data_IF_377411092676
#
_entry.id   IF_377411092676
#
_cell.length_a   1.000
_cell.length_b   1.000
_cell.length_c   1.000
_cell.angle_alpha   90.00
_cell.angle_beta   90.00
_cell.angle_gamma   90.00
#
_symmetry.space_group_name_H-M   'P 1'
#
loop_
_entity.id
_entity.type
_entity.pdbx_description
1 polymer ?
#
# COMPACT_ATOMS: atom_id res chain seq x y z
N UNK A 1 -49.67 30.66 -37.98
CA UNK A 1 -49.75 29.66 -38.71
C UNK A 1 -49.06 28.32 -38.49
N UNK A 2 -49.68 27.38 -38.55
CA UNK A 2 -49.58 26.01 -37.66
C UNK A 2 -48.29 25.34 -38.18
N UNK A 3 -48.05 24.06 -37.60
CA UNK A 3 -49.20 22.63 -37.54
C UNK A 3 -48.23 21.59 -36.45
N UNK A 4 -48.77 21.29 -35.20
CA UNK A 4 -49.59 20.13 -34.92
C UNK A 4 -48.98 18.63 -35.48
N UNK A 5 -48.91 17.70 -34.90
CA UNK A 5 -49.70 16.51 -34.34
C UNK A 5 -49.24 15.51 -33.81
N UNK A 6 -49.30 15.32 -32.29
CA UNK A 6 -50.11 13.98 -31.92
C UNK A 6 -50.34 12.83 -32.05
N UNK A 7 -50.15 11.93 -31.14
CA UNK A 7 -50.91 11.74 -29.90
C UNK A 7 -50.24 10.42 -29.02
N UNK A 8 -50.15 10.11 -27.85
CA UNK A 8 -51.35 9.69 -26.39
C UNK A 8 -51.67 7.64 -26.95
N UNK A 9 -51.20 7.50 -25.67
CA UNK A 9 -52.14 6.36 -24.68
C UNK A 9 -51.48 5.14 -24.06
N UNK A 10 -51.37 5.25 -22.83
CA UNK A 10 -52.31 4.48 -22.05
C UNK A 10 -52.49 3.26 -21.60
N UNK A 11 -52.43 2.82 -20.27
CA UNK A 11 -53.05 1.80 -19.33
C UNK A 11 -52.89 0.57 -19.92
N UNK A 12 -52.92 -0.46 -18.83
CA UNK A 12 -53.62 -1.22 -18.28
C UNK A 12 -52.80 -2.05 -17.28
N UNK A 13 -53.62 -1.73 -16.04
CA UNK A 13 -53.26 -2.74 -14.66
C UNK A 13 -54.28 -3.21 -14.72
N UNK A 14 -54.01 -4.85 -14.50
CA UNK A 14 -54.51 -6.03 -13.82
C UNK A 14 -54.04 -7.09 -12.61
N UNK A 15 -54.86 -6.76 -11.69
CA UNK A 15 -55.04 -7.61 -10.27
C UNK A 15 -55.59 -8.50 -11.04
N UNK A 16 -54.54 -9.54 -9.84
CA UNK A 16 -55.33 -11.44 -9.92
C UNK A 16 -54.89 -11.39 -8.75
N UNK A 17 -56.16 -11.73 -7.50
CA UNK A 17 -55.59 -12.52 -6.33
C UNK A 17 -56.43 -13.47 -6.17
N UNK A 18 -56.39 -14.56 -5.34
CA UNK A 18 -56.67 -15.42 -4.28
C UNK A 18 -56.27 -17.12 -4.69
N UNK A 19 -55.72 -17.67 -3.84
CA UNK A 19 -56.09 -18.67 -3.08
C UNK A 19 -55.22 -19.99 -3.26
N UNK A 20 -54.33 -20.78 -2.43
CA UNK A 20 -54.09 -22.14 -2.96
C UNK A 20 -52.84 -22.44 -1.86
N UNK A 21 -53.24 -22.59 -0.66
CA UNK A 21 -53.02 -22.82 0.76
C UNK A 21 -51.69 -24.08 0.57
N UNK A 22 -50.22 -24.06 0.22
CA UNK A 22 -49.38 -25.20 0.19
C UNK A 22 -48.50 -24.85 1.35
N UNK A 23 -48.32 -25.06 2.65
CA UNK A 23 -47.19 -24.48 3.31
C UNK A 23 -46.13 -25.46 3.23
N UNK A 24 -45.18 -25.49 2.28
CA UNK A 24 -44.19 -26.48 2.22
C UNK A 24 -43.00 -26.16 3.54
N UNK A 25 -43.10 -26.41 4.41
CA UNK A 25 -42.24 -25.98 5.80
C UNK A 25 -40.62 -26.56 4.78
N UNK A 26 -39.85 -25.62 3.87
CA UNK A 26 -38.60 -25.74 3.48
C UNK A 26 -37.80 -25.28 4.96
N UNK A 27 -38.12 -26.24 5.75
CA UNK A 27 -36.12 -26.10 6.43
C UNK A 27 -35.02 -25.56 5.97
N UNK A 28 -34.98 -24.38 6.09
CA UNK A 28 -33.87 -23.72 5.54
C UNK A 28 -33.04 -24.29 6.84
N UNK A 29 -32.34 -25.20 7.17
CA UNK A 29 -30.73 -25.79 7.11
C UNK A 29 -29.90 -24.94 6.57
N UNK A 30 -30.15 -23.86 7.20
CA UNK A 30 -28.70 -23.24 7.23
C UNK A 30 -27.40 -24.21 8.06
N UNK A 31 -27.23 -24.99 6.82
CA UNK A 31 -25.59 -25.95 6.77
C UNK A 31 -24.47 -24.64 7.34
N UNK A 32 -24.52 -25.10 8.81
CA UNK A 32 -23.59 -23.98 9.49
C UNK A 32 -22.20 -24.70 8.77
N UNK A 33 -21.86 -23.52 8.07
CA UNK A 33 -20.64 -23.72 7.15
C UNK A 33 -19.47 -23.95 8.05
N UNK A 34 -18.62 -24.86 7.61
CA UNK A 34 -17.83 -25.15 8.80
C UNK A 34 -16.70 -24.19 9.48
N UNK A 35 -16.78 -23.38 10.84
CA UNK A 35 -16.10 -22.09 11.29
C UNK A 35 -14.54 -22.69 11.07
N UNK A 36 -14.31 -21.49 10.07
CA UNK A 36 -12.83 -21.34 9.44
C UNK A 36 -12.01 -21.57 10.20
N UNK A 37 -10.98 -22.93 10.37
CA UNK A 37 -9.98 -22.84 10.83
C UNK A 37 -9.23 -21.77 11.18
N UNK A 38 -8.18 -21.55 12.25
CA UNK A 38 -7.80 -20.48 12.50
C UNK A 38 -6.37 -20.15 11.06
N UNK A 39 -5.94 -21.33 10.85
CA UNK A 39 -4.89 -21.03 9.79
C UNK A 39 -5.44 -21.09 8.17
N UNK A 40 -6.81 -21.05 8.18
CA UNK A 40 -7.86 -20.71 6.69
C UNK A 40 -7.74 -19.63 6.74
N UNK A 41 -8.25 -18.74 7.93
CA UNK A 41 -8.95 -16.66 8.58
C UNK A 41 -7.55 -16.26 8.35
N UNK A 42 -6.20 -16.75 8.77
CA UNK A 42 -4.96 -16.29 8.35
C UNK A 42 -4.44 -16.05 7.26
N UNK A 43 -4.65 -17.38 6.39
CA UNK A 43 -4.45 -17.23 4.82
C UNK A 43 -5.34 -16.51 3.97
N UNK A 44 -6.67 -16.51 4.37
CA UNK A 44 -7.68 -15.48 3.53
C UNK A 44 -7.08 -14.13 4.11
N UNK A 45 -6.93 -13.69 5.78
CA UNK A 45 -6.59 -11.90 5.38
C UNK A 45 -5.77 -11.33 5.01
N UNK A 46 -4.29 -12.60 5.20
CA UNK A 46 -3.18 -12.13 4.03
C UNK A 46 -3.27 -11.88 2.82
N UNK A 47 -4.11 -13.45 1.94
CA UNK A 47 -4.37 -12.92 0.70
C UNK A 47 -5.43 -11.36 0.37
N UNK A 48 -6.22 -10.99 1.15
CA UNK A 48 -7.11 -9.76 1.09
C UNK A 48 -5.69 -8.34 1.13
N UNK A 49 -4.94 -8.65 2.01
CA UNK A 49 -4.09 -7.48 2.09
C UNK A 49 -3.23 -7.70 0.89
N UNK A 50 -2.74 -9.16 0.16
CA UNK A 50 -2.16 -8.70 -1.33
C UNK A 50 -2.96 -8.30 -2.26
N UNK A 51 -3.85 -8.78 -2.67
CA UNK A 51 -4.76 -8.51 -3.05
C UNK A 51 -5.21 -6.90 -3.11
N UNK A 52 -5.30 -6.18 -1.99
CA UNK A 52 -4.99 -4.74 -2.26
C UNK A 52 -4.16 -4.17 -2.34
N UNK A 53 -2.73 -4.34 -2.28
CA UNK A 53 -1.53 -4.13 -3.09
C UNK A 53 -1.34 -4.20 -4.56
N UNK A 54 -2.06 -5.83 -4.79
CA UNK A 54 -2.49 -5.53 -6.22
C UNK A 54 -3.60 -4.66 -6.87
N UNK A 55 -4.45 -4.59 -6.39
CA UNK A 55 -5.66 -3.76 -6.23
C UNK A 55 -4.80 -1.85 -6.74
N UNK A 56 -4.09 -1.35 -5.85
CA UNK A 56 -3.40 -0.24 -5.66
C UNK A 56 -2.11 -0.32 -6.94
N UNK A 57 -1.81 -1.30 -7.36
CA UNK A 57 -0.90 -1.68 -8.60
C UNK A 57 -1.91 -1.14 -9.80
N UNK A 58 -3.11 -1.57 -9.81
CA UNK A 58 -3.95 -1.85 -11.04
C UNK A 58 -5.20 -0.49 -10.81
N UNK A 59 -5.56 0.03 -9.99
CA UNK A 59 -6.41 1.30 -9.63
C UNK A 59 -6.17 2.38 -8.83
N UNK A 60 -5.00 2.86 -8.60
CA UNK A 60 -4.12 3.49 -7.00
C UNK A 60 -4.26 4.92 -7.50
N UNK A 61 -4.24 5.66 -6.98
CA UNK A 61 -4.22 7.19 -7.56
C UNK A 61 -2.82 7.22 -8.23
N UNK A 62 -1.45 6.55 -7.67
CA UNK A 62 -0.73 6.67 -8.81
C UNK A 62 -0.92 6.69 -10.70
N UNK A 63 -1.33 5.39 -10.83
CA UNK A 63 -1.10 4.53 -12.08
C UNK A 63 -2.63 5.62 -12.65
N UNK A 64 -3.73 5.77 -11.89
CA UNK A 64 -4.95 6.50 -12.41
C UNK A 64 -4.22 8.18 -12.88
N UNK A 65 -3.52 8.98 -12.03
CA UNK A 65 -2.93 9.91 -11.84
C UNK A 65 -1.72 9.94 -13.47
N UNK A 66 -1.21 8.96 -13.20
CA UNK A 66 -0.67 8.65 -14.35
C UNK A 66 -1.28 8.55 -15.94
N UNK A 67 -2.09 7.58 -15.83
CA UNK A 67 -3.20 7.37 -17.12
C UNK A 67 -3.99 8.60 -17.47
N UNK A 68 -4.09 9.20 -16.83
CA UNK A 68 -4.98 11.10 -17.26
C UNK A 68 -3.92 11.70 -17.37
N UNK A 69 -2.47 11.71 -16.88
CA UNK A 69 -1.93 12.71 -17.41
C UNK A 69 -1.47 12.64 -19.19
N UNK A 70 -1.18 10.60 -19.41
CA UNK A 70 -1.02 10.72 -21.01
C UNK A 70 -1.91 10.83 -21.38
N UNK A 71 -3.51 10.73 -21.15
CA UNK A 71 -4.78 10.74 -21.63
C UNK A 71 -4.92 12.28 -22.10
N UNK A 72 -4.65 13.57 -21.54
CA UNK A 72 -4.83 14.61 -21.79
C UNK A 72 -3.53 15.33 -22.31
N UNK A 73 -2.75 14.40 -22.60
CA UNK A 73 -1.49 15.04 -23.45
C UNK A 73 -1.97 15.32 -25.07
N UNK A 74 -2.06 16.64 -25.17
CA UNK A 74 -2.56 16.81 -27.16
C UNK A 74 -0.91 17.06 -27.70
N UNK A 75 0.06 17.33 -27.05
CA UNK A 75 1.65 17.16 -27.93
C UNK A 75 1.61 15.26 -28.44
N UNK A 76 1.23 14.57 -27.66
CA UNK A 76 0.70 13.37 -27.91
C UNK A 76 -0.01 12.58 -28.58
N UNK A 77 -0.77 12.75 -28.27
CA UNK A 77 -2.02 12.70 -29.23
C UNK A 77 -2.15 12.96 -30.53
N UNK A 78 -1.29 14.31 -31.07
CA UNK A 78 -0.66 15.13 -32.35
C UNK A 78 0.08 14.38 -33.06
N UNK A 79 1.33 13.93 -32.05
CA UNK A 79 2.19 12.89 -32.86
C UNK A 79 2.03 11.28 -32.77
N UNK A 80 1.03 11.02 -32.20
CA UNK A 80 -0.16 9.32 -32.56
C UNK A 80 -0.59 9.51 -33.52
N UNK A 81 -1.31 10.94 -33.84
CA UNK A 81 -2.36 10.90 -34.90
C UNK A 81 -1.53 11.06 -36.74
N UNK A 82 -0.13 11.81 -36.37
CA UNK A 82 0.83 11.75 -37.48
C UNK A 82 1.60 10.41 -37.79
N UNK A 83 1.15 9.48 -36.84
CA UNK A 83 2.15 8.25 -37.06
C UNK A 83 3.78 8.15 -37.01
N UNK A 84 4.09 9.18 -35.93
CA UNK A 84 5.38 9.45 -35.77
C UNK A 84 5.92 8.76 -34.46
N UNK A 85 6.15 7.86 -34.63
CA UNK A 85 7.60 6.79 -33.50
C UNK A 85 8.09 7.94 -32.64
N UNK A 86 9.00 8.70 -33.08
CA UNK A 86 9.96 9.55 -32.83
C UNK A 86 9.51 10.72 -31.95
N UNK A 87 8.53 10.94 -32.36
CA UNK A 87 7.90 12.28 -31.92
C UNK A 87 6.59 11.48 -30.82
N UNK A 88 6.33 10.90 -31.03
CA UNK A 88 5.60 10.03 -30.08
C UNK A 88 6.26 9.82 -28.50
N UNK A 89 8.18 9.38 -28.88
CA UNK A 89 8.64 9.14 -27.84
C UNK A 89 9.31 10.19 -27.30
N UNK A 90 9.22 11.77 -27.95
CA UNK A 90 10.09 12.73 -27.27
C UNK A 90 8.88 13.34 -26.74
N UNK A 91 7.49 13.22 -27.05
CA UNK A 91 6.42 13.83 -26.19
C UNK A 91 6.33 13.46 -24.61
N UNK A 92 6.01 11.67 -25.48
CA UNK A 92 6.50 10.53 -23.71
C UNK A 92 7.59 11.55 -22.56
N UNK A 93 8.37 11.24 -22.99
CA UNK A 93 9.56 11.89 -21.91
C UNK A 93 9.46 12.36 -21.08
N UNK A 94 8.51 14.00 -20.97
CA UNK A 94 8.26 13.87 -20.01
C UNK A 94 6.80 14.24 -19.27
N UNK A 95 6.02 12.90 -20.16
CA UNK A 95 4.87 12.49 -19.10
C UNK A 95 5.38 11.37 -17.68
N UNK A 96 6.39 10.89 -18.38
CA UNK A 96 7.10 9.16 -18.00
C UNK A 96 8.06 9.81 -16.81
N UNK A 97 7.33 10.62 -16.02
CA UNK A 97 8.02 10.49 -14.26
C UNK A 97 8.41 9.32 -13.79
N UNK A 98 9.17 9.34 -12.89
CA UNK A 98 9.64 7.61 -12.07
C UNK A 98 8.81 6.94 -11.66
N UNK A 99 7.59 6.91 -12.04
CA UNK A 99 6.54 6.19 -11.80
C UNK A 99 5.86 5.11 -12.81
N UNK A 100 5.98 5.11 -13.83
CA UNK A 100 5.66 4.37 -15.08
C UNK A 100 6.81 3.42 -15.34
N UNK A 101 6.58 2.07 -15.02
CA UNK A 101 7.65 0.75 -15.39
C UNK A 101 7.41 0.34 -16.94
N UNK A 102 6.46 0.33 -17.37
CA UNK A 102 6.10 -0.40 -18.47
C UNK A 102 5.10 0.60 -19.66
N UNK A 103 4.67 1.01 -20.35
CA UNK A 103 3.81 1.46 -21.41
C UNK A 103 4.38 1.10 -22.80
N UNK A 104 2.86 0.52 -23.54
CA UNK A 104 2.87 0.60 -24.72
C UNK A 104 1.86 1.71 -25.45
N UNK A 105 1.62 2.07 -26.66
CA UNK A 105 0.90 3.24 -27.32
C UNK A 105 1.20 2.48 -28.84
N UNK A 106 -0.02 2.36 -29.08
CA UNK A 106 -1.00 1.80 -30.26
C UNK A 106 -1.70 2.86 -31.19
N UNK A 107 -1.39 2.34 -32.52
CA UNK A 107 -2.36 2.90 -33.72
C UNK A 107 -3.03 2.01 -34.34
N UNK A 108 -4.39 1.38 -34.27
CA UNK A 108 -4.82 0.30 -34.90
C UNK A 108 -4.33 -0.42 -34.02
N UNK A 109 -3.38 -1.50 -34.71
CA UNK A 109 -2.94 -3.18 -34.81
C UNK A 109 -1.06 -2.49 -33.93
N UNK A 110 -0.82 -1.23 -34.92
CA UNK A 110 0.40 -0.64 -34.93
C UNK A 110 1.27 -0.27 -33.70
N UNK A 111 2.11 -0.94 -33.24
CA UNK A 111 2.55 -0.15 -31.78
C UNK A 111 3.62 0.78 -32.26
N UNK A 112 3.33 1.89 -31.96
CA UNK A 112 4.43 2.92 -31.62
C UNK A 112 5.38 3.33 -31.14
N UNK A 113 4.91 3.40 -29.92
CA UNK A 113 6.42 2.83 -28.99
C UNK A 113 5.82 1.86 -27.86
N UNK A 114 7.00 1.32 -27.27
CA UNK A 114 7.12 0.13 -26.00
C UNK A 114 8.60 0.62 -25.19
N UNK A 115 7.42 1.02 -23.80
CA UNK A 115 8.94 1.20 -23.16
C UNK A 115 9.18 0.52 -21.51
N UNK A 116 10.50 0.08 -21.03
CA UNK A 116 10.53 -0.55 -20.26
C UNK A 116 10.78 -2.05 -20.39
N UNK A 117 11.22 -2.57 -19.69
CA UNK A 117 12.05 -3.98 -20.00
C UNK A 117 11.61 -5.19 -18.98
N UNK A 118 11.47 -4.31 -17.82
CA UNK A 118 10.48 -5.50 -16.12
C UNK A 118 9.42 -6.07 -16.71
N UNK A 119 8.87 -7.18 -16.18
CA UNK A 119 8.10 -7.71 -15.69
C UNK A 119 6.95 -7.04 -15.01
N UNK A 120 5.80 -6.57 -15.33
CA UNK A 120 5.01 -6.07 -14.66
C UNK A 120 3.43 -6.10 -14.50
N UNK A 121 2.50 -5.59 -13.74
CA UNK A 121 1.16 -5.93 -13.39
C UNK A 121 0.54 -4.96 -13.33
N UNK A 122 -1.10 -5.16 -13.27
CA UNK A 122 -2.13 -3.99 -13.01
C UNK A 122 -2.07 -3.15 -14.06
N UNK A 123 -2.31 -4.06 -15.55
CA UNK A 123 -2.17 -2.82 -17.02
C UNK A 123 -3.41 -1.86 -16.69
N UNK A 124 -3.17 -1.14 -16.99
CA UNK A 124 -4.05 0.52 -16.82
C UNK A 124 -4.08 1.21 -18.57
N UNK A 125 -5.00 0.71 -19.27
CA UNK A 125 -5.21 1.28 -20.42
C UNK A 125 -6.11 2.57 -20.72
N UNK A 126 -6.16 3.21 -21.74
CA UNK A 126 -6.74 4.41 -22.11
C UNK A 126 -6.86 4.59 -23.73
N UNK A 127 -7.71 5.85 -24.19
CA UNK A 127 -7.77 6.64 -25.15
C UNK A 127 -6.70 7.63 -25.46
N UNK A 128 -5.95 8.07 -26.49
CA UNK A 128 -5.37 9.29 -26.56
C UNK A 128 -5.99 10.04 -27.64
N UNK A 129 -6.17 10.93 -27.05
CA UNK A 129 -7.12 12.14 -27.72
C UNK A 129 -6.23 13.34 -28.85
N UNK A 130 -6.29 13.37 -29.75
CA UNK A 130 -5.32 14.52 -30.26
C UNK A 130 -5.60 16.19 -30.09
N UNK A 131 -5.32 17.11 -30.63
CA UNK A 131 -5.80 18.70 -30.34
C UNK A 131 -7.29 18.55 -30.28
N UNK A 132 -7.69 18.40 -31.20
CA UNK A 132 -8.88 18.74 -31.79
C UNK A 132 -10.24 17.29 -30.67
N UNK A 133 -9.67 16.62 -29.88
CA UNK A 133 -10.50 16.25 -29.09
C UNK A 133 -10.91 14.53 -29.76
N UNK A 134 -10.28 14.26 -31.23
CA UNK A 134 -10.43 12.94 -31.67
C UNK A 134 -9.64 11.65 -31.15
N UNK A 135 -10.16 10.47 -31.70
CA UNK A 135 -9.46 9.35 -30.67
C UNK A 135 -8.63 8.81 -31.64
N UNK A 136 -7.26 9.21 -31.77
CA UNK A 136 -6.35 8.41 -32.77
C UNK A 136 -5.47 7.80 -32.33
N UNK A 137 -5.23 6.80 -30.56
CA UNK A 137 -4.71 6.24 -30.73
C UNK A 137 -4.89 5.46 -28.83
N UNK A 138 -4.23 4.44 -28.69
CA UNK A 138 -4.47 4.02 -27.29
C UNK A 138 -3.22 3.80 -26.38
N UNK A 139 -3.26 3.12 -24.86
CA UNK A 139 -2.23 2.80 -24.67
C UNK A 139 -2.42 2.03 -23.11
N UNK A 140 -1.70 1.42 -23.14
CA UNK A 140 -1.29 0.27 -22.06
C UNK A 140 -0.20 0.66 -20.64
N UNK A 141 -0.21 1.15 -19.61
CA UNK A 141 0.79 1.06 -18.51
C UNK A 141 0.57 0.70 -17.48
N UNK A 142 1.96 0.39 -17.06
CA UNK A 142 1.83 -0.23 -15.64
C UNK A 142 3.18 0.61 -14.62
N UNK A 143 2.41 0.76 -13.24
CA UNK A 143 3.44 1.70 -12.55
C UNK A 143 4.18 0.79 -11.70
N UNK A 144 3.92 -0.64 -11.98
CA UNK A 144 4.20 -1.39 -10.34
C UNK A 144 5.47 -2.92 -11.29
N UNK A 145 6.38 -2.89 -10.86
CA UNK A 145 6.74 -4.63 -11.27
C UNK A 145 6.66 -5.41 -10.45
N UNK A 146 6.32 -6.94 -11.40
CA UNK A 146 6.55 -7.99 -10.41
C UNK A 146 7.39 -7.98 -9.31
N UNK A 147 8.21 -8.00 -8.91
CA UNK A 147 9.00 -7.89 -7.96
C UNK A 147 8.61 -6.78 -7.26
N UNK A 148 8.52 -5.62 -7.36
CA UNK A 148 8.32 -4.51 -6.57
C UNK A 148 6.86 -5.11 -5.95
N UNK A 149 5.99 -5.51 -6.49
CA UNK A 149 4.83 -5.80 -5.40
C UNK A 149 5.15 -7.40 -4.97
N UNK A 150 5.74 -8.12 -5.58
CA UNK A 150 6.13 -9.72 -4.26
C UNK A 150 7.02 -8.90 -3.12
N UNK A 151 7.55 -7.97 -3.43
CA UNK A 151 8.81 -7.13 -2.43
C UNK A 151 8.17 -6.69 -1.61
N UNK A 152 6.83 -6.02 -1.70
CA UNK A 152 6.05 -5.09 -0.62
C UNK A 152 5.09 -6.18 -0.35
N UNK A 153 4.13 -7.22 -0.85
CA UNK A 153 3.59 -8.23 0.17
C UNK A 153 4.36 -8.61 0.79
N UNK A 154 5.50 -9.34 0.39
CA UNK A 154 6.21 -10.07 1.08
C UNK A 154 7.02 -9.07 3.16
N UNK A 155 6.64 -7.84 2.32
CA UNK A 155 7.03 -7.00 3.98
C UNK A 155 5.74 -6.65 4.70
N UNK A 156 4.96 -6.59 3.85
CA UNK A 156 3.82 -6.37 4.81
C UNK A 156 3.09 -7.87 5.43
N UNK A 157 3.07 -8.74 5.06
CA UNK A 157 2.98 -10.13 5.27
C UNK A 157 3.29 -10.74 5.93
N UNK A 158 4.92 -10.79 6.10
CA UNK A 158 5.63 -11.73 6.19
C UNK A 158 5.75 -13.21 5.25
N UNK A 159 4.66 -13.38 4.40
CA UNK A 159 4.30 -14.34 3.73
C UNK A 159 5.42 -14.33 2.83
N UNK A 160 5.96 -15.47 2.49
CA UNK A 160 6.97 -15.63 1.06
C UNK A 160 6.00 -15.44 -0.39
N UNK A 161 6.30 -14.89 -0.77
CA UNK A 161 5.24 -14.43 -2.31
C UNK A 161 6.01 -15.02 -3.83
N UNK A 162 5.19 -15.90 -4.77
CA UNK A 162 5.54 -16.30 -6.04
C UNK A 162 4.43 -15.37 -6.62
N UNK A 163 5.05 -15.43 -7.66
CA UNK A 163 4.08 -14.66 -8.71
C UNK A 163 4.53 -15.15 -10.06
N UNK A 164 3.60 -15.90 -10.27
CA UNK A 164 3.53 -16.96 -12.00
C UNK A 164 2.44 -15.92 -13.27
N UNK A 165 3.09 -16.26 -14.30
CA UNK A 165 2.39 -15.51 -15.59
C UNK A 165 3.02 -16.68 -16.57
N UNK A 166 1.68 -16.83 -17.52
CA UNK A 166 2.45 -17.31 -18.83
C UNK A 166 3.18 -19.15 -18.63
N UNK A 167 2.74 -19.45 -17.25
CA UNK A 167 3.35 -20.90 -17.33
C UNK A 167 4.86 -20.50 -16.33
N UNK A 168 5.33 -19.37 -16.22
CA UNK A 168 6.70 -19.34 -16.06
C UNK A 168 6.81 -18.14 -14.49
N UNK A 169 7.35 -18.88 -13.66
CA UNK A 169 7.98 -17.91 -12.23
C UNK A 169 8.45 -16.07 -13.01
N UNK A 170 7.77 -15.22 -12.50
CA UNK A 170 7.62 -13.83 -12.70
C UNK A 170 9.04 -12.89 -12.04
N UNK A 171 8.84 -13.05 -10.52
CA UNK A 171 8.76 -13.20 -9.47
C UNK A 171 8.88 -13.93 -8.15
N UNK A 172 9.83 -14.16 -6.96
CA UNK A 172 9.92 -14.63 -6.38
C UNK A 172 10.38 -14.29 -5.13
N UNK A 173 10.24 -14.17 -3.34
CA UNK A 173 11.10 -13.66 -2.19
C UNK A 173 11.95 -15.42 -1.98
N UNK A 174 11.17 -16.82 -1.87
CA UNK A 174 11.79 -17.63 -1.79
C UNK A 174 13.81 -17.72 -2.39
N UNK A 175 13.59 -18.11 -1.63
CA UNK A 175 15.54 -18.55 -2.00
C UNK A 175 15.72 -19.69 -1.32
N UNK A 176 16.01 -21.34 -2.12
CA UNK A 176 16.23 -20.67 -3.91
C UNK A 176 14.91 -20.72 -4.30
N UNK A 177 14.71 -20.35 -5.33
CA UNK A 177 13.17 -20.42 -5.67
C UNK A 177 12.27 -21.73 -6.08
N UNK A 178 11.34 -21.75 -5.97
CA UNK A 178 10.32 -23.16 -6.16
C UNK A 178 9.84 -23.47 -7.12
N UNK A 179 9.03 -24.52 -7.62
CA UNK A 179 8.09 -24.90 -8.69
C UNK A 179 7.03 -23.98 -8.44
N UNK A 180 6.24 -23.72 -9.33
CA UNK A 180 4.76 -23.00 -9.12
C UNK A 180 4.07 -23.77 -8.06
N UNK A 181 3.36 -22.65 -6.86
CA UNK A 181 2.82 -23.37 -5.49
C UNK A 181 1.54 -23.82 -6.38
N UNK A 182 0.55 -24.73 -5.78
CA UNK A 182 -0.44 -24.96 -6.13
C UNK A 182 -1.76 -23.51 -5.28
N UNK A 183 -2.47 -23.26 -5.83
CA UNK A 183 -3.72 -22.52 -5.79
C UNK A 183 -4.23 -21.83 -4.58
N UNK A 184 -4.11 -23.34 -3.57
CA UNK A 184 -4.64 -23.12 -2.46
C UNK A 184 -3.92 -24.81 -1.78
N UNK A 185 -3.98 -24.53 0.03
CA UNK A 185 -3.05 -26.00 0.16
C UNK A 185 -1.78 -25.83 0.60
N UNK A 186 -1.26 -26.76 0.85
CA UNK A 186 0.32 -26.78 1.55
C UNK A 186 1.50 -26.83 1.10
N UNK A 187 2.51 -26.45 0.86
CA UNK A 187 3.55 -27.03 -0.15
C UNK A 187 4.89 -27.24 0.99
N UNK A 188 5.85 -28.42 1.27
CA UNK A 188 7.47 -27.71 1.66
C UNK A 188 8.39 -27.39 0.46
N UNK A 189 8.94 -25.79 1.17
CA UNK A 189 9.86 -25.50 0.74
C UNK A 189 11.18 -25.50 1.28
N UNK A 190 12.56 -25.71 1.25
CA UNK A 190 13.45 -25.43 2.71
C UNK A 190 13.42 -26.33 3.34
N UNK A 191 12.98 -27.20 3.64
CA UNK A 191 12.89 -27.96 4.63
C UNK A 191 11.48 -27.69 5.55
N UNK A 192 10.72 -26.53 5.22
CA UNK A 192 9.33 -25.90 5.93
C UNK A 192 8.20 -26.23 5.13
N UNK A 193 7.43 -26.06 6.25
CA UNK A 193 5.98 -26.81 5.14
C UNK A 193 4.76 -25.59 5.36
N UNK A 194 4.70 -24.50 4.55
CA UNK A 194 4.01 -23.54 4.33
C UNK A 194 2.34 -23.87 3.94
N UNK A 195 1.49 -22.76 4.27
CA UNK A 195 0.19 -22.69 4.03
C UNK A 195 0.04 -21.94 2.76
N UNK A 196 -0.06 -22.28 1.19
CA UNK A 196 -0.89 -21.65 0.11
C UNK A 196 -1.94 -20.92 0.15
N UNK A 197 -1.88 -19.83 -0.15
CA UNK A 197 -2.88 -18.94 -0.59
C UNK A 197 -2.78 -18.17 -1.97
N UNK A 198 -3.99 -18.08 -2.60
CA UNK A 198 -3.24 -17.86 -3.81
C UNK A 198 -4.74 -16.49 -4.51
N UNK A 199 -4.03 -15.55 -4.90
CA UNK A 199 -5.09 -14.59 -5.90
C UNK A 199 -4.91 -14.55 -7.47
N UNK A 200 -5.83 -14.11 -8.14
CA UNK A 200 -5.35 -13.74 -9.21
C UNK A 200 -5.28 -12.25 -9.72
N UNK A 201 -4.32 -11.89 -10.73
CA UNK A 201 -4.38 -10.59 -11.35
C UNK A 201 -4.24 -10.84 -12.88
N UNK A 202 -3.69 -9.48 -13.28
CA UNK A 202 -3.34 -9.18 -14.90
C UNK A 202 -2.44 -8.84 -15.37
N UNK A 203 -1.01 -9.69 -16.03
CA UNK A 203 0.06 -9.58 -16.20
C UNK A 203 0.18 -8.52 -17.18
N UNK A 204 1.21 -7.14 -17.13
CA UNK A 204 1.43 -6.27 -18.22
C UNK A 204 1.91 -7.19 -19.27
N UNK A 205 1.54 -6.82 -20.84
CA UNK A 205 0.34 -5.34 -21.43
C UNK A 205 -0.96 -6.70 -20.94
N UNK A 206 -1.52 -7.70 -21.10
CA UNK A 206 -2.26 -8.01 -20.56
C UNK A 206 -2.17 -9.84 -20.25
N UNK A 207 -3.41 -10.38 -19.69
CA UNK A 207 -2.86 -11.90 -19.59
C UNK A 207 -3.36 -12.34 -17.94
N UNK A 208 -3.27 -13.44 -17.76
CA UNK A 208 -3.44 -14.32 -16.52
C UNK A 208 -2.14 -14.35 -15.73
N UNK A 209 -2.44 -13.74 -14.68
CA UNK A 209 -1.23 -14.05 -13.20
C UNK A 209 -1.94 -14.72 -12.16
N UNK A 210 -1.01 -15.20 -11.51
CA UNK A 210 -1.23 -16.09 -10.49
C UNK A 210 0.20 -14.93 -9.01
N UNK A 211 -0.33 -14.70 -7.96
CA UNK A 211 0.27 -14.49 -7.14
C UNK A 211 -0.10 -15.06 -5.61
N UNK A 212 1.12 -16.07 -5.41
CA UNK A 212 0.73 -16.89 -4.27
C UNK A 212 1.43 -16.84 -3.08
N UNK A 213 1.04 -16.31 -2.25
CA UNK A 213 1.49 -16.19 -0.67
C UNK A 213 1.77 -17.54 -0.09
N UNK A 214 2.97 -17.89 0.48
CA UNK A 214 3.46 -18.92 1.33
C UNK A 214 3.74 -18.40 2.73
N UNK A 215 2.73 -18.90 3.43
CA UNK A 215 2.95 -18.48 4.82
C UNK A 215 3.44 -19.54 5.58
N UNK A 216 4.33 -19.60 6.55
CA UNK A 216 4.49 -20.90 7.74
C UNK A 216 3.71 -21.48 8.42
N UNK A 217 3.26 -22.74 9.02
CA UNK A 217 2.46 -23.19 9.35
C UNK A 217 1.93 -21.79 10.62
N UNK A 218 0.63 -21.42 10.95
CA UNK A 218 0.64 -20.36 11.24
C UNK A 218 0.74 -20.30 13.27
N UNK A 219 1.32 -18.58 13.25
CA UNK A 219 1.88 -18.50 14.82
C UNK A 219 0.42 -18.86 15.65
N UNK A 220 0.65 -19.73 16.55
CA UNK A 220 -0.45 -19.66 17.29
C UNK A 220 -1.13 -18.20 18.13
N UNK A 221 0.07 -17.78 17.99
CA UNK A 221 -0.29 -16.37 18.88
C UNK A 221 -1.25 -15.19 17.98
N UNK A 222 -1.38 -15.78 16.78
CA UNK A 222 -2.71 -14.99 15.99
C UNK A 222 -3.57 -15.25 16.07
N UNK A 223 -3.77 -16.85 16.25
CA UNK A 223 -5.29 -17.74 16.55
C UNK A 223 -6.26 -16.55 17.41
N UNK A 224 -6.80 -16.15 17.34
CA UNK A 224 -8.64 -15.73 18.12
C UNK A 224 -9.17 -16.49 18.76
N UNK A 225 -10.11 -16.92 19.63
CA UNK A 225 -11.12 -17.53 19.92
C UNK A 225 -12.58 -17.36 18.66
N UNK A 226 -12.47 -16.72 17.49
CA UNK A 226 -13.11 -16.67 16.96
C UNK A 226 -12.49 -16.30 15.23
N UNK A 227 -13.26 -15.76 14.31
CA UNK A 227 -12.60 -16.13 13.14
C UNK A 227 -12.37 -14.49 13.15
N UNK A 228 -13.38 -13.79 13.34
CA UNK A 228 -13.19 -11.90 13.36
C UNK A 228 -11.58 -11.55 14.05
N UNK A 229 -11.57 -12.57 15.51
CA UNK A 229 -10.59 -12.11 16.03
C UNK A 229 -9.45 -12.50 15.48
N UNK A 230 -8.96 -13.47 15.03
CA UNK A 230 -8.25 -14.05 14.35
C UNK A 230 -7.88 -13.14 13.02
N UNK A 231 -8.66 -12.72 12.20
CA UNK A 231 -8.63 -11.69 11.65
C UNK A 231 -8.30 -10.66 11.66
N UNK A 232 -8.57 -9.73 12.91
CA UNK A 232 -8.03 -8.84 14.14
C UNK A 232 -6.58 -8.93 14.43
N UNK A 233 -6.23 -9.65 15.11
CA UNK A 233 -4.59 -10.31 15.09
C UNK A 233 -3.86 -10.65 14.06
N UNK A 234 -4.20 -11.00 12.87
CA UNK A 234 -3.36 -10.52 11.99
C UNK A 234 -3.53 -9.48 11.33
N UNK A 235 -4.51 -8.83 10.95
CA UNK A 235 -4.29 -7.26 10.85
C UNK A 235 -3.18 -6.69 11.45
N UNK A 236 -3.31 -6.88 12.67
CA UNK A 236 -2.83 -6.10 13.85
C UNK A 236 -1.24 -6.74 13.73
N UNK A 237 -0.73 -7.84 12.77
CA UNK A 237 0.44 -8.23 12.99
C UNK A 237 1.07 -7.05 11.73
N UNK A 238 0.31 -7.32 10.55
CA UNK A 238 0.55 -6.66 9.57
C UNK A 238 0.86 -4.93 10.27
N UNK A 239 -0.09 -4.87 10.68
CA UNK A 239 0.28 -2.79 11.36
C UNK A 239 1.09 -3.16 12.15
N UNK A 240 1.90 -3.84 12.56
CA UNK A 240 3.02 -3.89 13.65
C UNK A 240 4.51 -4.15 12.75
N UNK A 241 3.89 -4.93 11.85
CA UNK A 241 5.40 -5.15 10.55
C UNK A 241 5.28 -3.78 9.77
N UNK A 242 4.98 -2.69 9.50
CA UNK A 242 4.25 -2.01 8.52
C UNK A 242 5.11 -0.83 9.54
N UNK A 243 5.07 -0.86 11.25
CA UNK A 243 5.71 -0.14 11.89
C UNK A 243 7.06 -0.18 12.17
N UNK A 244 7.34 -1.44 12.44
CA UNK A 244 9.04 -2.28 12.44
C UNK A 244 10.07 -1.94 11.26
N UNK A 245 9.07 -2.39 9.62
CA UNK A 245 9.74 -1.54 8.47
C UNK A 245 10.20 -0.28 8.77
N UNK A 246 9.24 0.95 8.79
CA UNK A 246 9.73 2.75 9.27
C UNK A 246 10.83 2.59 9.91
N UNK A 247 10.78 2.11 11.31
CA UNK A 247 11.73 1.89 12.31
C UNK A 247 13.21 1.26 11.39
N UNK A 248 13.02 0.75 11.03
CA UNK A 248 14.62 -0.81 10.50
C UNK A 248 14.50 -1.32 9.49
N UNK A 249 13.76 -0.44 8.42
CA UNK A 249 13.89 -0.95 7.09
C UNK A 249 15.43 -0.07 6.56
N UNK A 250 15.91 -1.42 5.33
CA UNK A 250 17.16 -0.71 4.85
C UNK A 250 17.81 0.49 4.36
N UNK A 251 16.20 0.86 3.47
CA UNK A 251 16.22 2.91 3.19
C UNK A 251 16.39 3.44 4.60
N UNK A 252 15.56 3.29 5.51
CA UNK A 252 15.65 3.82 7.28
C UNK A 252 17.57 3.90 7.39
N UNK A 253 17.97 2.89 7.41
CA UNK A 253 19.33 2.94 7.68
C UNK A 253 19.77 4.04 6.79
N UNK A 254 19.62 3.76 5.37
CA UNK A 254 20.53 4.53 4.33
C UNK A 254 20.23 6.04 4.34
N UNK A 255 18.78 6.61 4.94
CA UNK A 255 18.89 7.86 4.87
C UNK A 255 19.16 8.35 6.16
N UNK A 256 19.60 7.36 7.47
CA UNK A 256 19.99 8.20 8.61
C UNK A 256 22.02 7.62 8.62
N UNK A 257 22.29 6.94 7.80
CA UNK A 257 24.11 7.31 7.51
C UNK A 257 24.28 7.88 6.36
N UNK A 258 23.25 9.09 5.28
CA UNK A 258 23.39 9.64 4.74
C UNK A 258 23.68 11.59 5.82
N UNK A 259 22.60 11.69 6.45
CA UNK A 259 22.60 12.51 7.51
C UNK A 259 23.60 12.44 8.51
N UNK A 260 23.65 10.91 9.18
CA UNK A 260 24.77 11.04 9.96
C UNK A 260 26.27 11.26 10.00
N UNK A 261 26.76 11.27 8.54
CA UNK A 261 27.72 11.55 7.77
C UNK A 261 27.65 12.62 7.09
N UNK A 262 26.77 13.56 6.93
CA UNK A 262 27.09 14.59 6.17
C UNK A 262 27.73 15.28 6.68
N UNK A 263 29.06 16.09 6.70
CA UNK A 263 30.16 16.69 6.87
C UNK A 263 29.36 18.56 7.69
N UNK A 264 28.61 19.17 6.99
CA UNK A 264 28.01 20.41 7.50
C UNK A 264 27.38 20.05 8.40
N UNK A 265 26.26 19.09 8.22
CA UNK A 265 25.81 18.54 9.65
C UNK A 265 26.50 18.03 10.57
N UNK A 266 27.24 17.59 10.77
CA UNK A 266 28.41 17.53 11.52
C UNK A 266 29.19 18.24 12.27
N UNK A 267 29.60 19.49 11.40
CA UNK A 267 29.87 20.32 11.65
C UNK A 267 29.40 21.05 12.78
N UNK A 268 27.47 21.57 12.14
CA UNK A 268 26.92 22.31 13.19
C UNK A 268 26.51 21.70 14.40
N UNK A 269 26.64 20.64 14.72
CA UNK A 269 26.55 19.47 16.14
C UNK A 269 28.01 19.69 16.62
N UNK A 270 29.01 19.86 16.51
CA UNK A 270 30.22 19.94 17.02
C UNK A 270 30.15 21.46 17.61
N UNK A 271 29.69 22.12 16.72
CA UNK A 271 30.28 23.62 17.34
C UNK A 271 28.20 23.90 17.93
N UNK A 272 28.16 23.33 17.97
CA UNK A 272 26.92 23.74 18.80
C UNK A 272 25.83 24.82 18.11
N UNK A 273 25.72 24.70 16.70
CA UNK A 273 24.88 26.09 16.30
C UNK A 273 23.74 25.45 15.56
N UNK A 274 22.87 26.03 16.49
CA UNK A 274 21.56 25.71 16.15
C UNK A 274 20.95 25.93 14.69
N UNK A 275 21.07 27.25 13.89
CA UNK A 275 20.74 27.77 12.82
C UNK A 275 21.52 27.41 11.35
N UNK A 276 22.79 26.86 11.78
CA UNK A 276 23.51 25.81 10.74
C UNK A 276 22.57 24.51 10.53
N UNK A 277 22.68 23.67 11.49
CA UNK A 277 21.64 23.03 12.14
C UNK A 277 20.76 23.10 11.00
N UNK A 278 19.58 24.12 11.31
CA UNK A 278 18.73 23.73 10.82
C UNK A 278 18.47 23.88 9.43
N UNK A 279 19.18 25.12 8.96
CA UNK A 279 19.69 25.07 7.29
C UNK A 279 20.08 23.84 7.10
N UNK A 280 20.45 22.83 7.45
CA UNK A 280 21.19 21.63 6.73
C UNK A 280 20.01 20.21 7.16
N UNK A 281 19.35 20.39 7.97
CA UNK A 281 18.25 19.57 8.08
C UNK A 281 17.34 20.27 7.15
N UNK A 282 16.41 22.11 6.64
CA UNK A 282 15.85 22.27 5.15
C UNK A 282 16.36 21.67 4.10
N UNK A 283 17.74 21.35 3.98
CA UNK A 283 18.02 20.97 2.60
C UNK A 283 17.80 19.52 2.49
N UNK A 284 17.78 18.42 3.33
CA UNK A 284 17.20 17.30 3.38
C UNK A 284 15.87 17.26 3.40
N UNK A 285 15.06 17.67 3.73
CA UNK A 285 13.50 18.24 3.47
C UNK A 285 13.47 17.99 2.19
N UNK A 286 14.03 18.89 1.36
CA UNK A 286 14.10 19.78 0.32
C UNK A 286 14.53 18.36 -1.14
N UNK A 287 15.33 17.54 -0.51
CA UNK A 287 16.10 16.06 -1.34
C UNK A 287 14.96 15.07 -1.36
N UNK A 288 14.19 14.70 -2.79
CA UNK A 288 13.32 14.21 -2.77
C UNK A 288 13.93 12.69 -2.92
N UNK A 289 15.15 12.19 -2.65
CA UNK A 289 16.11 11.36 -2.85
C UNK A 289 15.78 10.70 -0.48
N UNK A 290 15.69 12.08 -0.12
CA UNK A 290 15.69 11.50 1.09
C UNK A 290 14.11 11.85 2.11
N UNK A 291 13.37 10.67 1.98
CA UNK A 291 11.90 11.21 2.33
C UNK A 291 12.55 10.52 4.45
N UNK A 292 11.93 11.69 5.50
CA UNK A 292 12.29 12.13 6.41
C UNK A 292 11.28 13.43 7.15
N UNK A 293 10.78 13.05 7.80
CA UNK A 293 9.90 13.73 8.34
C UNK A 293 10.27 14.80 9.77
N UNK A 294 10.90 14.50 10.02
CA UNK A 294 12.08 15.21 11.41
C UNK A 294 13.15 14.60 12.06
N UNK A 295 14.13 15.74 12.31
CA UNK A 295 15.41 15.37 12.63
C UNK A 295 15.59 15.93 13.88
N UNK A 296 15.98 15.45 14.62
CA UNK A 296 16.58 15.87 15.70
C UNK A 296 17.95 15.48 15.77
N UNK A 297 19.07 16.76 16.68
CA UNK A 297 20.04 16.50 16.59
C UNK A 297 20.85 16.63 18.21
N UNK A 298 21.57 16.21 18.87
CA UNK A 298 22.16 16.66 20.19
C UNK A 298 23.74 16.05 20.16
N UNK A 299 24.35 17.17 20.91
CA UNK A 299 26.00 16.77 21.29
C UNK A 299 26.50 16.04 21.41
N UNK A 300 27.55 15.14 21.87
CA UNK A 300 27.91 14.39 22.66
C UNK A 300 27.47 14.60 24.19
N UNK A 301 27.63 15.63 24.57
CA UNK A 301 26.76 15.84 25.73
C UNK A 301 25.51 15.69 26.41
N UNK A 302 24.65 15.32 25.10
CA UNK A 302 23.14 15.32 25.06
C UNK A 302 22.57 16.75 24.74
N UNK A 303 22.92 17.65 24.93
CA UNK A 303 22.09 19.27 24.42
C UNK A 303 21.82 19.50 23.40
N UNK A 304 20.68 19.45 23.31
CA UNK A 304 19.85 19.83 22.03
C UNK A 304 20.75 20.80 21.44
N UNK A 305 20.76 20.42 19.88
CA UNK A 305 21.12 21.75 18.99
C UNK A 305 19.93 21.86 18.10
N UNK A 306 19.85 20.95 17.78
CA UNK A 306 18.01 21.37 17.39
C UNK A 306 17.34 20.22 16.76
N UNK A 307 16.30 20.77 16.24
CA UNK A 307 14.96 19.76 16.39
C UNK A 307 13.95 20.36 15.10
N UNK A 308 14.03 19.89 14.43
CA UNK A 308 12.73 20.50 12.78
C UNK A 308 12.13 19.11 12.65
N UNK A 309 10.84 19.51 12.06
CA UNK A 309 9.63 18.64 11.48
C UNK A 309 8.43 18.82 12.28
N UNK A 310 7.54 17.65 11.77
CA UNK A 310 5.78 17.89 12.11
C UNK A 310 5.89 17.67 14.10
N UNK A 311 4.95 17.93 14.48
CA UNK A 311 4.69 17.50 15.68
C UNK A 311 4.20 15.86 16.24
N UNK A 312 3.49 15.72 15.40
CA UNK A 312 3.25 13.73 15.30
C UNK A 312 4.25 13.30 14.33
N UNK A 313 5.29 12.47 15.11
CA UNK A 313 6.20 11.26 14.46
C UNK A 313 6.02 10.59 15.12
N UNK A 314 6.52 9.34 14.38
CA UNK A 314 6.75 7.72 15.11
C UNK A 314 8.04 7.34 15.06
N UNK A 315 8.08 6.14 15.18
CA UNK A 315 9.31 4.90 14.51
C UNK A 315 10.81 5.95 14.68
N UNK A 316 11.08 6.85 16.26
CA UNK A 316 12.29 7.50 15.69
C UNK A 316 13.38 5.80 15.34
N UNK A 317 14.31 6.53 14.48
CA UNK A 317 15.44 5.47 14.16
C UNK A 317 16.67 6.76 14.62
N UNK A 318 18.06 6.25 15.29
CA UNK A 318 18.99 7.06 16.28
C UNK A 318 20.59 6.67 15.18
N UNK A 319 21.64 7.66 14.87
CA UNK A 319 22.56 7.33 14.57
C UNK A 319 23.72 8.41 15.15
N UNK A 320 25.07 7.72 15.36
CA UNK A 320 25.53 8.73 15.98
C UNK A 320 26.58 9.39 14.60
N UNK A 321 26.45 10.51 14.98
CA UNK A 321 26.96 11.77 14.24
C UNK A 321 28.93 11.99 14.38
N UNK A 322 29.33 11.25 13.24
CA UNK A 322 30.49 11.76 12.97
C UNK A 322 31.26 13.27 12.48
N UNK A 323 32.46 13.59 12.83
CA UNK A 323 33.19 14.33 12.01
C UNK A 323 34.71 13.82 12.45
N UNK A 324 35.35 13.71 11.22
CA UNK A 324 36.90 13.27 11.12
C UNK A 324 37.02 11.86 11.73
N UNK A 325 35.82 11.15 11.88
CA UNK A 325 36.12 9.59 12.40
C UNK A 325 35.52 9.65 13.95
N UNK A 326 35.65 11.23 14.56
CA UNK A 326 34.99 10.99 15.89
C UNK A 326 33.32 11.01 15.93
N UNK A 327 33.02 10.83 16.99
CA UNK A 327 31.50 10.94 17.76
C UNK A 327 31.13 12.39 17.91
N UNK A 328 30.59 13.16 17.31
CA UNK A 328 30.32 14.83 18.00
C UNK A 328 28.84 15.10 18.52
N UNK A 329 28.05 13.74 18.51
CA UNK A 329 26.81 13.93 18.97
C UNK A 329 25.65 12.74 18.13
N UNK A 330 24.63 12.86 18.38
CA UNK A 330 23.92 11.85 17.97
C UNK A 330 22.27 12.74 17.30
N UNK A 331 21.79 12.02 15.99
CA UNK A 331 20.96 12.67 15.53
C UNK A 331 20.01 11.28 15.32
N UNK A 332 18.85 11.67 15.84
CA UNK A 332 17.55 10.81 15.43
C UNK A 332 16.78 11.07 14.77
N UNK A 333 15.71 10.65 13.92
CA UNK A 333 15.34 11.06 12.81
C UNK A 333 14.34 9.87 12.33
N UNK A 334 12.93 10.30 11.43
CA UNK A 334 12.00 9.32 11.25
C UNK A 334 11.58 9.67 9.92
N UNK A 335 10.93 8.76 9.27
CA UNK A 335 11.10 8.43 7.79
C UNK A 335 9.42 8.82 7.59
N UNK A 336 8.45 8.53 8.07
CA UNK A 336 7.59 8.87 8.13
C UNK A 336 6.60 8.97 9.47
N UNK A 337 5.28 10.31 9.19
CA UNK A 337 4.63 10.76 9.82
C UNK A 337 3.42 9.32 10.39
N UNK A 338 2.98 10.05 11.81
CA UNK A 338 1.82 9.51 11.96
C UNK A 338 0.47 9.48 11.08
N UNK A 339 0.43 10.02 10.32
CA UNK A 339 -1.03 10.41 9.49
C UNK A 339 -0.43 9.48 7.79
N UNK A 340 0.74 9.31 7.79
CA UNK A 340 1.76 8.24 6.86
C UNK A 340 1.51 6.64 7.31
N UNK A 341 1.79 6.56 8.30
CA UNK A 341 1.44 4.90 8.74
C UNK A 341 -0.20 4.58 9.03
N UNK A 342 -1.11 5.96 9.14
CA UNK A 342 -2.54 5.37 9.32
C UNK A 342 -2.81 5.11 8.16
N UNK A 343 -2.67 6.42 6.92
CA UNK A 343 -3.26 5.80 5.26
C UNK A 343 -2.42 4.67 5.05
N UNK A 344 -1.17 4.24 5.17
CA UNK A 344 -0.69 2.76 4.51
C UNK A 344 -1.17 1.93 4.73
N UNK A 345 -1.54 1.64 6.99
CA UNK A 345 -2.47 0.56 7.73
C UNK A 345 -3.56 0.32 6.51
N UNK A 346 -4.44 1.66 6.83
CA UNK A 346 -5.79 1.61 6.69
C UNK A 346 -5.82 1.39 4.95
N UNK A 347 -4.94 1.63 4.58
CA UNK A 347 -4.66 1.54 2.23
C UNK A 347 -4.75 -0.34 2.26
N UNK A 348 -3.75 -0.55 2.97
CA UNK A 348 -3.50 -2.09 2.67
C UNK A 348 -4.24 -3.44 3.88
N UNK A 349 -5.14 -2.93 4.47
CA UNK A 349 -5.59 -3.65 5.40
C UNK A 349 -7.34 -3.13 5.60
N UNK A 350 -7.54 -2.13 5.08
CA UNK A 350 -8.94 -2.22 5.49
C UNK A 350 -8.89 -0.87 6.77
N UNK A 351 -8.63 -1.36 8.06
CA UNK A 351 -8.86 -1.10 9.20
C UNK A 351 -8.87 -0.12 9.45
N UNK A 352 -9.12 -0.06 10.28
CA UNK A 352 -9.15 1.49 10.98
C UNK A 352 -8.21 1.55 11.90
N UNK A 353 -7.64 2.91 12.07
CA UNK A 353 -6.14 2.84 13.32
C UNK A 353 -6.50 3.79 14.31
N UNK A 354 -5.96 3.72 15.36
CA UNK A 354 -6.13 5.15 16.62
C UNK A 354 -4.55 5.19 16.87
N UNK A 355 -4.19 6.40 17.05
CA UNK A 355 -2.95 6.57 17.76
C UNK A 355 -3.28 6.97 18.98
N UNK A 356 -2.66 6.58 20.03
CA UNK A 356 -2.55 7.50 21.72
C UNK A 356 -1.42 7.72 22.21
N UNK A 357 -1.00 8.87 22.64
CA UNK A 357 -0.13 9.12 23.80
C UNK A 357 -0.53 9.50 25.30
N UNK A 358 -0.30 8.35 25.73
CA UNK A 358 -1.38 8.11 27.23
C UNK A 358 -2.53 8.48 26.90
N UNK A 359 -3.39 9.49 27.39
CA UNK A 359 -4.84 9.04 26.98
C UNK A 359 -5.09 10.48 25.78
N UNK A 360 -4.49 11.20 25.30
CA UNK A 360 -4.43 12.01 24.27
C UNK A 360 -4.32 10.93 22.86
N UNK A 361 -5.42 11.23 22.04
CA UNK A 361 -5.47 10.80 21.07
C UNK A 361 -4.62 11.90 19.56
N UNK A 362 -3.98 11.01 18.71
CA UNK A 362 -3.44 11.63 17.61
C UNK A 362 -4.21 12.36 16.97
N UNK A 363 -4.10 13.57 16.23
CA UNK A 363 -4.77 13.76 14.83
C UNK A 363 -4.46 13.16 14.09
N UNK A 364 -5.22 12.83 13.32
CA UNK A 364 -5.56 11.70 11.58
C UNK A 364 -5.71 10.08 12.00
N UNK A 365 -5.93 9.90 13.59
CA UNK A 365 -6.70 8.90 14.07
C UNK A 365 -7.67 8.40 12.72
N UNK A 366 -8.24 7.25 12.58
CA UNK A 366 -9.67 7.03 11.35
C UNK A 366 -10.88 7.13 11.88
N UNK A 367 -11.18 7.62 13.10
CA UNK A 367 -11.91 7.14 14.15
C UNK A 367 -12.04 8.44 15.45
N UNK A 368 -12.40 9.53 14.81
CA UNK A 368 -11.76 10.74 15.63
C UNK A 368 -13.06 11.42 16.20
N UNK A 369 -13.86 11.43 17.30
CA UNK A 369 -13.11 10.78 18.86
C UNK A 369 -13.06 9.33 18.27
N UNK A 370 -12.48 8.97 18.80
CA UNK A 370 -11.98 7.12 18.83
C UNK A 370 -13.04 6.25 19.86
N UNK A 371 -12.92 5.07 20.44
CA UNK A 371 -13.37 4.42 21.65
C UNK A 371 -12.79 5.07 22.45
N UNK A 372 -13.39 5.96 23.75
CA UNK A 372 -12.04 6.26 24.82
C UNK A 372 -11.72 5.06 25.66
N UNK A 373 -11.54 3.99 26.01
CA UNK A 373 -10.97 2.65 26.18
C UNK A 373 -10.83 1.71 25.18
N UNK A 374 -9.55 0.94 24.82
CA UNK A 374 -9.56 -0.04 23.69
C UNK A 374 -8.88 -1.19 24.14
N UNK A 375 -8.86 -2.07 24.21
CA UNK A 375 -8.60 -3.33 24.75
C UNK A 375 -7.08 -4.11 24.19
N UNK A 376 -6.32 -4.34 24.46
CA UNK A 376 -4.92 -5.04 23.91
C UNK A 376 -5.34 -5.78 22.77
N UNK A 377 -6.40 -6.89 23.11
CA UNK A 377 -7.12 -7.54 22.27
C UNK A 377 -8.37 -7.65 22.31
N UNK A 378 -9.50 -8.37 21.34
CA UNK A 378 -10.42 -8.69 21.42
C UNK A 378 -11.79 -7.11 21.39
N UNK A 379 -13.09 -7.61 21.35
CA UNK A 379 -14.54 -7.08 21.04
C UNK A 379 -14.10 -5.05 21.90
N UNK A 380 -15.02 -4.38 21.10
CA UNK A 380 -15.09 -3.25 21.38
C UNK A 380 -16.09 -2.52 20.94
N UNK A 381 -17.27 -2.38 21.16
CA UNK A 381 -18.30 -1.74 20.72
C UNK A 381 -18.39 0.25 20.63
N UNK A 382 -18.61 0.25 19.58
CA UNK A 382 -18.62 1.74 19.57
C UNK A 382 -19.29 2.33 18.11
N UNK A 383 -20.21 3.46 18.35
CA UNK A 383 -20.78 4.09 17.33
C UNK A 383 -22.17 2.63 16.58
N UNK A 384 -22.60 2.20 17.48
CA UNK A 384 -23.32 0.94 17.33
C UNK A 384 -22.47 0.04 16.73
N UNK A 385 -21.72 -0.40 16.49
CA UNK A 385 -20.75 -1.41 15.99
C UNK A 385 -20.17 -2.37 16.52
N UNK A 386 -19.53 -3.13 16.38
CA UNK A 386 -18.73 -4.16 17.05
C UNK A 386 -17.35 -4.43 16.44
N UNK A 387 -16.39 -4.49 16.82
CA UNK A 387 -15.07 -4.30 16.29
C UNK A 387 -14.34 -5.41 17.33
N UNK A 388 -13.21 -5.55 16.40
CA UNK A 388 -12.23 -6.77 17.04
C UNK A 388 -11.09 -5.49 17.13
N UNK A 389 -10.47 -5.25 18.18
CA UNK A 389 -9.12 -4.39 18.33
C UNK A 389 -7.73 -5.51 18.62
N UNK A 390 -6.85 -4.71 18.02
CA UNK A 390 -5.65 -5.60 17.81
C UNK A 390 -4.50 -3.89 18.19
N UNK A 391 -3.76 -4.13 19.77
CA UNK A 391 -3.56 -3.28 20.18
C UNK A 391 -2.43 -3.33 20.30
N UNK A 392 -0.99 -2.75 20.20
CA UNK A 392 0.42 -2.67 20.16
C UNK A 392 1.10 -1.45 20.62
N UNK A 393 2.32 -1.42 21.79
CA UNK A 393 3.38 -0.06 21.79
C UNK A 393 4.53 -0.03 21.21
N UNK A 394 3.86 1.06 19.97
CA UNK A 394 4.62 2.06 19.49
C UNK A 394 6.00 3.02 20.07
N UNK A 395 6.61 3.79 19.28
CA UNK A 395 7.39 4.62 19.75
C UNK A 395 6.82 6.00 19.05
N UNK A 396 6.77 6.84 19.88
CA UNK A 396 6.64 8.77 19.66
C UNK A 396 7.99 9.31 19.42
N UNK A 397 8.02 9.76 18.19
CA UNK A 397 9.19 11.31 17.99
C UNK A 397 9.50 11.92 19.25
N UNK A 398 10.15 12.32 20.13
CA UNK A 398 11.72 11.30 19.63
C UNK A 398 11.51 10.30 20.71
N UNK A 399 10.65 10.03 21.70
CA UNK A 399 11.17 8.60 22.44
C UNK A 399 9.68 8.82 23.01
N UNK A 400 9.27 7.79 24.26
CA UNK A 400 8.30 7.20 24.67
C UNK A 400 7.48 6.48 23.68
N UNK A 401 6.61 5.65 24.84
CA UNK A 401 5.49 5.09 24.14
C UNK A 401 4.52 5.85 23.70
N UNK A 402 4.01 5.20 22.24
CA UNK A 402 2.83 5.73 21.55
C UNK A 402 1.85 4.36 21.63
N UNK A 403 0.78 4.35 21.81
CA UNK A 403 -0.57 3.23 21.33
C UNK A 403 -0.70 3.12 20.16
N UNK A 404 -0.56 2.01 19.38
CA UNK A 404 -1.08 1.49 17.94
C UNK A 404 -2.02 0.86 18.41
N UNK A 405 -3.67 1.09 17.80
CA UNK A 405 -4.78 -0.30 17.69
C UNK A 405 -5.22 -0.19 16.52
N UNK A 406 -4.98 -0.96 16.31
CA UNK A 406 -5.97 -1.45 14.78
C UNK A 406 -7.25 -2.16 14.82
N UNK A 407 -8.52 -1.49 14.25
CA UNK A 407 -10.16 -1.55 14.92
C UNK A 407 -10.44 -2.57 13.43
N UNK A 408 -11.07 -3.95 13.86
CA UNK A 408 -11.61 -4.20 11.81
C UNK A 408 -13.22 -4.96 12.46
N UNK A 409 -13.62 -4.35 11.58
CA UNK A 409 -14.98 -5.34 11.78
C UNK A 409 -15.95 -6.46 11.06
#
# INVERSE_FOLDING_TARGET
MPTRIAHVAALAATGVALTGCAHVDLGSAEADAPTASCPATIGATLRDVAQRVAGQAASGRTVSGAAARIARSTSLGDAVARDDPAAVSAALRPLLRSQVERIVITRGDQTLVSRGQVAALGPVGGTITDSAGAPVGRFTLSTSTVDGVASLVHSLTGAQVVIVGGGRELATTLHPPTVAPPASGTVSADGATYSVASLAATAFPAGPLRISLLSPAADSAWCGPTPAATKANTLGAVAKRIYKGERGSARTRQVLRHIARDPRFARAVAADDPAALRAQIVRFFQDPALHVVRIRARTERGALVNDVGGPYVLAPASAAVRLHGRTVGRVTASIQDDAGFIKLVHRFTGADVILRAGNAEIPSSTLDPGPARLPSHGAVDFGGRTYQAFSFTATRFPSGPLRASVLVR
#
